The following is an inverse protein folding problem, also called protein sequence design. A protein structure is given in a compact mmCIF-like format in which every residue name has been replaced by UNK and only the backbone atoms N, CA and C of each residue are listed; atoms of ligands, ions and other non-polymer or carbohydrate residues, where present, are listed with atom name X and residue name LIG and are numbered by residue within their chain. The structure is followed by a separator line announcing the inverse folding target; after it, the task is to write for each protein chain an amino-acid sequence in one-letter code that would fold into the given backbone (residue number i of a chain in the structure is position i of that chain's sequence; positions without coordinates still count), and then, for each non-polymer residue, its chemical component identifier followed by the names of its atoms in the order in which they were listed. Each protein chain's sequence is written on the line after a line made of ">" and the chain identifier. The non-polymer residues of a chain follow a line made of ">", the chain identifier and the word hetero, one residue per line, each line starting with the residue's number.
data_IF_057066307291
#
_entry.id   IF_057066307291
#
_cell.length_a   1.000
_cell.length_b   1.000
_cell.length_c   1.000
_cell.angle_alpha   90.00
_cell.angle_beta   90.00
_cell.angle_gamma   90.00
#
_symmetry.space_group_name_H-M   'P 1'
#
loop_
_entity.id
_entity.type
_entity.pdbx_description
1 polymer ?
#
# COMPACT_ATOMS: atom_id res chain seq x y z
N UNK A 1 -2.18 -63.87 -55.41
CA UNK A 1 -1.56 -65.13 -54.65
C UNK A 1 0.03 -64.98 -54.82
N UNK A 2 0.77 -65.47 -53.15
CA UNK A 2 2.07 -65.42 -52.67
C UNK A 2 2.35 -67.03 -53.55
N UNK A 3 3.61 -66.66 -54.18
CA UNK A 3 3.93 -67.90 -54.81
C UNK A 3 5.85 -67.85 -54.38
N UNK A 4 6.38 -69.18 -54.61
CA UNK A 4 7.65 -68.96 -54.47
C UNK A 4 8.28 -69.54 -55.75
N UNK A 5 9.50 -68.67 -56.30
CA UNK A 5 9.67 -69.09 -57.25
C UNK A 5 10.73 -70.28 -57.42
N UNK A 6 11.58 -70.37 -58.15
CA UNK A 6 12.53 -71.69 -58.10
C UNK A 6 13.25 -71.78 -57.78
N UNK A 7 14.24 -70.31 -57.96
CA UNK A 7 14.54 -70.13 -56.43
C UNK A 7 14.87 -69.69 -54.97
N UNK A 8 13.15 -69.88 -54.53
CA UNK A 8 12.54 -69.92 -53.02
C UNK A 8 12.53 -68.31 -52.86
N UNK A 9 12.30 -67.75 -53.06
CA UNK A 9 12.25 -66.35 -53.17
C UNK A 9 10.23 -65.99 -53.45
N UNK A 10 9.73 -65.89 -52.30
CA UNK A 10 8.20 -65.47 -52.29
C UNK A 10 7.89 -64.33 -52.59
N UNK A 11 7.41 -64.17 -54.04
CA UNK A 11 6.78 -63.60 -54.81
C UNK A 11 5.15 -63.23 -54.93
N UNK A 12 4.84 -62.07 -54.93
CA UNK A 12 3.25 -61.24 -55.57
C UNK A 12 3.41 -62.01 -56.82
N UNK A 13 2.42 -62.58 -57.44
CA UNK A 13 1.86 -62.58 -58.50
C UNK A 13 0.66 -62.02 -58.54
N UNK A 14 0.19 -61.69 -60.10
CA UNK A 14 -0.84 -61.26 -60.53
C UNK A 14 -1.05 -61.92 -61.75
N UNK A 15 -2.29 -62.94 -61.94
CA UNK A 15 -2.48 -63.09 -63.42
C UNK A 15 -3.58 -63.27 -63.92
N UNK A 16 -3.53 -63.09 -65.55
CA UNK A 16 -4.26 -62.02 -66.25
C UNK A 16 -4.67 -63.56 -67.54
N UNK A 17 -5.86 -64.18 -67.82
CA UNK A 17 -6.06 -64.95 -69.22
C UNK A 17 -6.23 -64.25 -70.61
N UNK A 18 -6.00 -64.72 -71.46
CA UNK A 18 -5.98 -64.26 -72.65
C UNK A 18 -7.07 -64.92 -73.40
N UNK A 19 -8.12 -65.12 -73.60
CA UNK A 19 -9.27 -66.06 -74.06
C UNK A 19 -9.31 -66.49 -75.71
N UNK A 20 -8.63 -65.14 -76.28
CA UNK A 20 -8.21 -65.33 -77.77
C UNK A 20 -7.10 -66.57 -78.18
N UNK A 21 -6.57 -66.74 -77.13
CA UNK A 21 -5.03 -67.66 -78.10
C UNK A 21 -4.46 -68.40 -76.42
N UNK A 22 -5.27 -68.74 -75.44
CA UNK A 22 -5.51 -69.34 -74.43
C UNK A 22 -3.86 -69.40 -73.89
N UNK A 23 -4.00 -68.50 -74.05
CA UNK A 23 -2.79 -67.87 -72.73
C UNK A 23 -2.59 -67.11 -70.94
N UNK A 24 -1.69 -67.51 -70.24
CA UNK A 24 -2.07 -66.88 -69.28
C UNK A 24 -0.95 -65.99 -69.03
N UNK A 25 -0.89 -64.47 -68.73
CA UNK A 25 0.39 -63.70 -68.26
C UNK A 25 0.15 -63.67 -66.78
N UNK A 26 1.26 -63.91 -66.65
CA UNK A 26 1.98 -64.16 -64.71
C UNK A 26 2.71 -62.83 -64.82
N UNK A 27 2.43 -61.69 -64.39
CA UNK A 27 3.28 -60.93 -63.28
C UNK A 27 3.90 -61.03 -62.21
N UNK A 28 4.48 -60.96 -61.73
CA UNK A 28 5.16 -61.01 -60.56
C UNK A 28 6.31 -60.04 -60.03
N UNK A 29 6.02 -59.73 -58.56
CA UNK A 29 7.39 -59.21 -57.94
C UNK A 29 7.98 -59.88 -56.83
N UNK A 30 9.03 -59.59 -56.48
CA UNK A 30 9.51 -59.99 -54.85
C UNK A 30 8.57 -59.58 -54.03
N UNK A 31 8.29 -60.20 -52.97
CA UNK A 31 7.79 -59.89 -51.89
C UNK A 31 8.60 -58.63 -50.64
N UNK A 32 9.57 -59.07 -50.78
CA UNK A 32 10.76 -58.33 -50.07
C UNK A 32 10.88 -56.76 -50.40
N UNK A 33 11.20 -56.73 -52.02
CA UNK A 33 11.27 -55.24 -52.72
C UNK A 33 9.72 -54.54 -52.35
N UNK A 34 9.05 -55.17 -52.54
CA UNK A 34 7.67 -54.14 -52.21
C UNK A 34 7.66 -53.88 -50.69
N UNK A 35 7.90 -54.97 -49.73
CA UNK A 35 8.15 -54.58 -48.58
C UNK A 35 9.20 -53.31 -47.78
N UNK A 36 10.31 -53.72 -48.71
CA UNK A 36 11.58 -52.62 -48.17
C UNK A 36 10.72 -50.97 -48.91
N UNK A 37 10.60 -51.07 -50.27
CA UNK A 37 9.86 -49.90 -50.84
C UNK A 37 8.61 -49.55 -49.92
N UNK A 38 8.07 -50.08 -48.75
CA UNK A 38 6.42 -49.76 -48.85
C UNK A 38 7.19 -49.37 -46.95
N UNK A 39 8.19 -49.81 -46.75
CA UNK A 39 8.80 -49.70 -45.00
C UNK A 39 9.92 -48.16 -45.32
N UNK A 40 10.77 -47.84 -46.57
CA UNK A 40 10.84 -46.78 -46.99
C UNK A 40 10.15 -45.40 -47.03
N UNK A 41 9.11 -45.69 -47.49
CA UNK A 41 7.78 -44.98 -47.41
C UNK A 41 7.28 -44.48 -46.24
N UNK A 42 6.59 -45.30 -45.43
CA UNK A 42 6.51 -45.21 -43.82
C UNK A 42 7.54 -44.22 -43.07
N UNK A 43 8.78 -44.87 -43.04
CA UNK A 43 9.59 -44.48 -42.39
C UNK A 43 10.03 -42.78 -43.01
N UNK A 44 9.83 -42.70 -44.19
CA UNK A 44 10.20 -41.21 -44.33
C UNK A 44 8.69 -40.48 -44.30
N UNK A 45 7.70 -40.83 -44.15
CA UNK A 45 6.22 -39.98 -43.42
C UNK A 45 6.29 -40.45 -42.19
N UNK A 46 6.55 -41.23 -41.18
CA UNK A 46 6.77 -41.31 -40.05
C UNK A 46 7.70 -40.34 -39.81
N UNK A 47 9.03 -39.69 -40.21
CA UNK A 47 9.83 -38.80 -39.61
C UNK A 47 9.25 -37.43 -39.73
N UNK A 48 8.52 -37.20 -41.31
CA UNK A 48 8.10 -35.99 -41.35
C UNK A 48 7.38 -35.56 -40.73
N UNK A 49 5.90 -36.92 -40.16
CA UNK A 49 5.38 -36.49 -39.03
C UNK A 49 6.19 -36.22 -37.59
N UNK A 50 6.82 -36.52 -37.46
CA UNK A 50 7.32 -35.99 -36.32
C UNK A 50 7.91 -34.88 -36.19
N UNK A 51 8.63 -34.75 -36.96
CA UNK A 51 9.08 -33.14 -37.22
C UNK A 51 7.68 -32.01 -37.05
N UNK A 52 6.94 -32.28 -37.74
CA UNK A 52 5.64 -31.46 -37.75
C UNK A 52 5.22 -31.42 -36.14
N UNK A 53 4.65 -32.69 -35.62
CA UNK A 53 4.84 -32.97 -34.14
C UNK A 53 5.45 -31.95 -33.03
N UNK A 54 6.83 -31.92 -33.24
CA UNK A 54 7.84 -31.11 -32.27
C UNK A 54 7.89 -30.11 -32.46
N UNK A 55 7.48 -29.34 -34.22
CA UNK A 55 7.24 -28.03 -34.35
C UNK A 55 6.40 -27.58 -33.90
N UNK A 56 4.95 -28.29 -33.71
CA UNK A 56 3.53 -27.68 -33.51
C UNK A 56 3.78 -28.08 -31.79
N UNK A 57 4.72 -28.67 -31.21
CA UNK A 57 4.83 -28.93 -29.67
C UNK A 57 5.44 -27.80 -28.97
N UNK A 58 6.25 -27.00 -29.72
CA UNK A 58 7.45 -25.87 -29.21
C UNK A 58 6.45 -24.78 -29.95
N UNK A 59 5.39 -24.53 -30.49
CA UNK A 59 4.94 -23.18 -30.93
C UNK A 59 3.73 -23.52 -30.25
N UNK A 60 2.72 -24.49 -29.61
CA UNK A 60 2.30 -24.12 -28.52
C UNK A 60 2.47 -24.42 -27.44
N UNK A 61 3.88 -24.68 -26.92
CA UNK A 61 4.47 -24.00 -25.56
C UNK A 61 4.71 -22.79 -25.05
N UNK A 62 5.73 -22.23 -26.57
CA UNK A 62 5.83 -20.86 -26.87
C UNK A 62 4.61 -19.73 -26.47
N UNK A 63 3.49 -20.53 -27.14
CA UNK A 63 2.23 -19.70 -26.78
C UNK A 63 1.67 -20.03 -25.92
N UNK A 64 1.39 -20.79 -24.90
CA UNK A 64 1.40 -21.27 -23.20
C UNK A 64 1.74 -20.12 -22.59
N UNK A 65 3.27 -20.33 -22.85
CA UNK A 65 4.25 -19.61 -22.24
C UNK A 65 4.24 -17.73 -22.13
N UNK A 66 3.63 -17.61 -23.25
CA UNK A 66 3.06 -16.09 -23.30
C UNK A 66 2.00 -15.65 -23.10
N UNK A 67 1.15 -16.49 -23.02
CA UNK A 67 -0.38 -16.40 -22.17
C UNK A 67 -0.40 -15.84 -20.95
N UNK A 68 0.73 -17.23 -20.34
CA UNK A 68 0.62 -17.30 -19.04
C UNK A 68 1.75 -16.44 -18.09
N UNK A 69 2.57 -15.75 -18.94
CA UNK A 69 3.87 -15.04 -17.97
C UNK A 69 2.84 -13.21 -17.55
N UNK A 70 2.46 -12.79 -18.45
CA UNK A 70 1.45 -11.34 -17.46
C UNK A 70 0.68 -12.14 -16.62
N UNK A 71 0.09 -13.00 -17.00
CA UNK A 71 -0.73 -13.76 -15.49
C UNK A 71 -0.45 -13.73 -14.19
N UNK A 72 0.61 -14.92 -14.37
CA UNK A 72 1.66 -15.26 -13.14
C UNK A 72 2.50 -13.93 -13.03
N UNK A 73 2.89 -13.02 -13.58
CA UNK A 73 3.17 -11.35 -12.73
C UNK A 73 2.53 -11.10 -12.51
N UNK A 74 1.15 -10.75 -12.53
CA UNK A 74 -0.05 -9.98 -11.92
C UNK A 74 -0.39 -10.86 -10.49
N UNK A 75 -0.45 -12.07 -10.46
CA UNK A 75 -0.54 -12.81 -9.39
C UNK A 75 0.56 -12.46 -8.47
N UNK A 76 1.64 -12.86 -8.51
CA UNK A 76 2.59 -12.22 -7.54
C UNK A 76 2.32 -10.98 -7.06
N UNK A 77 2.21 -9.87 -7.93
CA UNK A 77 2.01 -8.45 -7.44
C UNK A 77 0.63 -8.51 -6.60
N UNK A 78 -0.07 -9.41 -7.02
CA UNK A 78 -1.36 -9.19 -5.95
C UNK A 78 -1.32 -9.88 -4.54
N UNK A 79 -0.27 -10.47 -4.45
CA UNK A 79 0.07 -11.01 -2.82
C UNK A 79 1.24 -9.76 -2.37
N UNK A 80 1.64 -8.62 -2.97
CA UNK A 80 2.19 -7.72 -2.36
C UNK A 80 1.93 -6.18 -2.65
N UNK A 81 0.59 -6.20 -2.65
CA UNK A 81 -0.31 -5.31 -2.77
C UNK A 81 0.24 -3.78 -1.30
N UNK A 82 0.77 -4.48 -0.58
CA UNK A 82 0.96 -3.54 0.66
C UNK A 82 2.40 -3.49 0.60
N UNK A 83 3.42 -3.41 -0.32
CA UNK A 83 4.32 -2.36 -0.34
C UNK A 83 4.40 -1.09 -1.22
N UNK A 84 5.27 0.03 -0.61
CA UNK A 84 5.51 1.00 -1.58
C UNK A 84 5.39 0.93 -2.83
N UNK A 85 4.98 1.73 -3.55
CA UNK A 85 5.27 1.58 -5.47
C UNK A 85 4.73 0.00 -6.19
N UNK A 86 3.83 -0.23 -5.40
CA UNK A 86 3.79 -1.65 -6.29
C UNK A 86 2.94 -1.54 -7.63
N UNK A 87 1.94 0.44 -7.32
CA UNK A 87 0.86 0.68 -8.61
C UNK A 87 1.98 0.57 -10.01
N UNK A 88 3.31 1.16 -9.52
CA UNK A 88 3.92 1.50 -11.13
C UNK A 88 4.60 0.15 -11.07
N UNK A 89 4.95 -0.89 -10.54
CA UNK A 89 5.51 -2.13 -10.95
C UNK A 89 3.77 -2.81 -11.48
N UNK A 90 2.98 -2.94 -11.12
CA UNK A 90 1.69 -3.33 -11.60
C UNK A 90 1.52 -2.79 -13.37
N UNK A 91 1.74 -1.13 -13.45
CA UNK A 91 1.70 -0.49 -14.67
C UNK A 91 2.86 -0.92 -15.60
N UNK A 92 3.96 -1.83 -14.92
CA UNK A 92 5.09 -1.66 -16.34
C UNK A 92 4.75 -3.02 -16.44
N UNK A 93 3.64 -3.83 -16.40
CA UNK A 93 3.28 -5.71 -16.94
C UNK A 93 2.89 -4.47 -17.93
N UNK A 94 2.89 -4.92 -19.06
CA UNK A 94 2.20 -4.36 -20.07
C UNK A 94 1.47 -5.81 -21.23
N UNK A 95 -0.11 -6.37 -20.72
CA UNK A 95 -0.42 -7.54 -20.89
C UNK A 95 -1.14 -7.25 -22.67
N UNK A 96 -0.58 -8.07 -23.45
CA UNK A 96 -1.03 -7.77 -24.68
C UNK A 96 -2.77 -8.37 -24.76
N UNK A 97 -3.08 -8.81 -23.99
CA UNK A 97 -4.77 -9.47 -24.58
C UNK A 97 -5.76 -8.82 -23.53
N UNK A 98 -6.59 -9.02 -23.66
CA UNK A 98 -7.65 -8.25 -23.20
C UNK A 98 -8.00 -8.44 -22.02
N UNK A 99 -8.14 -10.13 -21.31
CA UNK A 99 -8.37 -10.45 -20.23
C UNK A 99 -7.20 -10.20 -18.75
N UNK A 100 -5.81 -10.26 -19.43
CA UNK A 100 -4.68 -9.83 -18.43
C UNK A 100 -5.06 -8.20 -18.76
N UNK A 101 -5.07 -7.36 -19.12
CA UNK A 101 -5.33 -5.47 -19.29
C UNK A 101 -6.63 -5.58 -18.30
N UNK A 102 -7.60 -6.06 -18.47
CA UNK A 102 -8.55 -5.90 -17.20
C UNK A 102 -8.37 -6.43 -16.28
N UNK A 103 -7.57 -7.95 -15.74
CA UNK A 103 -7.05 -7.91 -14.45
C UNK A 103 -5.91 -7.14 -13.55
N UNK A 104 -5.73 -6.62 -15.05
CA UNK A 104 -4.48 -5.50 -14.46
C UNK A 104 -4.84 -4.60 -13.60
N UNK A 105 -6.13 -4.22 -14.43
CA UNK A 105 -7.05 -2.44 -14.27
C UNK A 105 -7.57 -2.62 -12.83
N UNK A 106 -8.13 -3.97 -12.99
CA UNK A 106 -9.31 -4.31 -11.60
C UNK A 106 -8.07 -5.08 -10.48
N UNK A 107 -6.69 -4.72 -10.66
CA UNK A 107 -6.15 -5.23 -9.26
C UNK A 107 -5.44 -3.99 -9.20
N UNK A 108 -5.05 -3.09 -10.09
CA UNK A 108 -4.80 -1.51 -9.85
C UNK A 108 -5.69 -0.38 -8.31
N UNK A 109 -7.01 -0.81 -9.75
CA UNK A 109 -8.40 -0.56 -8.42
C UNK A 109 -7.99 -1.17 -7.24
N UNK A 110 -8.12 -2.38 -6.84
CA UNK A 110 -7.83 -2.95 -5.37
C UNK A 110 -6.88 -2.60 -4.85
N UNK A 111 -5.84 -2.04 -5.35
CA UNK A 111 -4.52 -2.10 -4.52
C UNK A 111 -4.98 -0.34 -4.03
N UNK A 112 -5.56 0.39 -4.80
CA UNK A 112 -5.80 1.82 -4.62
C UNK A 112 -6.67 2.01 -3.50
N UNK A 113 -7.95 1.33 -3.49
CA UNK A 113 -9.02 0.64 -2.57
C UNK A 113 -8.64 0.39 -1.00
N UNK A 114 -7.32 -0.77 -1.30
CA UNK A 114 -6.81 -1.03 -0.02
C UNK A 114 -6.09 -0.66 0.59
N UNK A 115 -4.81 0.54 -0.15
CA UNK A 115 -4.31 1.93 0.58
C UNK A 115 -4.94 2.48 0.99
N UNK A 116 -6.12 3.38 0.74
CA UNK A 116 -7.81 4.27 1.23
C UNK A 116 -7.79 3.40 2.07
N UNK A 117 -8.58 2.75 2.41
CA UNK A 117 -8.57 1.94 3.40
C UNK A 117 -7.57 1.84 4.58
N UNK A 118 -6.40 1.44 4.49
CA UNK A 118 -5.56 1.40 5.67
C UNK A 118 -5.47 2.72 5.83
N UNK A 119 -5.34 4.18 5.23
CA UNK A 119 -4.98 5.02 5.47
C UNK A 119 -6.02 5.70 6.14
N UNK A 120 -7.23 5.20 6.11
CA UNK A 120 -8.71 5.80 7.18
C UNK A 120 -8.62 4.92 8.23
N UNK A 121 -7.80 3.49 8.57
CA UNK A 121 -7.72 2.67 9.50
C UNK A 121 -6.51 3.76 10.85
N UNK A 122 -5.87 3.78 10.04
CA UNK A 122 -4.26 4.53 10.50
C UNK A 122 -4.85 5.73 10.78
N UNK A 123 -5.83 6.53 10.43
CA UNK A 123 -6.06 8.19 10.89
C UNK A 123 -6.71 7.53 12.05
N UNK A 124 -8.14 6.45 12.23
CA UNK A 124 -8.59 6.20 13.07
C UNK A 124 -7.98 5.53 14.27
N UNK A 125 -6.75 4.82 14.09
CA UNK A 125 -6.40 4.58 15.39
C UNK A 125 -5.52 5.58 16.16
N UNK A 126 -4.65 6.82 15.25
CA UNK A 126 -3.69 7.81 15.50
C UNK A 126 -4.56 8.99 15.72
N UNK A 127 -5.78 9.44 15.87
CA UNK A 127 -6.26 10.43 16.35
C UNK A 127 -7.72 9.88 17.43
N UNK A 128 -8.06 11.53 18.04
CA UNK A 128 -8.52 11.19 19.17
C UNK A 128 -9.64 11.49 18.32
N UNK A 129 -11.06 10.68 18.98
CA UNK A 129 -12.33 10.32 18.06
C UNK A 129 -12.99 11.53 19.05
N UNK A 130 -13.07 12.20 19.58
CA UNK A 130 -13.57 13.60 19.88
C UNK A 130 -13.27 14.88 19.23
N UNK A 131 -12.18 14.89 19.18
CA UNK A 131 -11.19 15.55 18.74
C UNK A 131 -10.97 16.01 17.19
N UNK A 132 -10.91 14.97 17.00
CA UNK A 132 -9.63 14.62 15.73
C UNK A 132 -8.15 15.23 15.44
N UNK A 133 -8.02 15.26 16.16
CA UNK A 133 -6.25 15.74 16.45
C UNK A 133 -6.05 14.35 16.74
N UNK A 134 -4.01 14.37 16.78
CA UNK A 134 -3.23 13.43 17.20
C UNK A 134 -3.70 12.60 18.59
N UNK A 135 -3.73 11.68 18.85
CA UNK A 135 -4.13 10.80 19.78
C UNK A 135 -2.09 10.35 20.52
N UNK A 136 -2.07 9.92 21.55
CA UNK A 136 -0.67 9.33 22.32
C UNK A 136 -0.27 8.98 21.44
N UNK A 137 -1.18 7.99 20.65
CA UNK A 137 -0.31 7.31 19.35
C UNK A 137 0.23 7.52 17.89
N UNK A 138 -0.34 8.78 17.72
CA UNK A 138 -0.13 9.60 16.72
C UNK A 138 1.10 10.09 17.14
N UNK A 139 0.92 11.41 18.28
CA UNK A 139 1.84 11.76 18.86
C UNK A 139 3.45 11.01 18.74
N UNK A 140 3.14 9.62 19.02
CA UNK A 140 4.46 9.18 19.34
C UNK A 140 4.55 8.85 18.30
N UNK A 141 4.62 8.63 17.16
CA UNK A 141 4.85 8.37 15.34
C UNK A 141 5.25 10.07 15.26
N UNK A 142 4.78 10.53 15.32
CA UNK A 142 5.53 12.11 14.49
C UNK A 142 6.60 12.24 15.43
N UNK A 143 6.70 12.01 16.74
CA UNK A 143 7.94 12.82 17.52
C UNK A 143 9.70 11.36 16.67
N UNK A 144 8.96 10.11 16.59
CA UNK A 144 10.13 9.46 16.06
C UNK A 144 10.23 9.90 14.66
N UNK A 145 9.77 10.28 14.00
CA UNK A 145 9.97 11.04 12.59
C UNK A 145 10.88 12.25 12.62
N UNK A 146 10.32 13.39 13.83
CA UNK A 146 11.07 14.69 13.90
C UNK A 146 12.52 14.12 14.48
N UNK A 147 13.03 13.00 15.37
CA UNK A 147 14.25 12.26 15.88
C UNK A 147 14.74 11.85 14.61
N UNK A 148 14.05 11.17 14.11
CA UNK A 148 14.36 10.22 12.89
C UNK A 148 15.38 11.66 11.59
N UNK A 149 14.78 12.85 11.18
CA UNK A 149 15.14 14.18 10.57
C UNK A 149 16.22 15.04 11.12
N UNK A 150 16.32 14.99 12.09
CA UNK A 150 16.72 15.66 13.18
C UNK A 150 16.42 17.22 13.09
N UNK A 151 14.87 17.71 13.04
CA UNK A 151 14.49 18.91 12.41
C UNK A 151 13.96 19.44 13.84
N UNK A 152 14.53 21.01 13.94
CA UNK A 152 13.98 21.60 15.36
C UNK A 152 12.63 21.63 15.49
N UNK A 153 12.09 21.68 16.79
CA UNK A 153 11.06 22.00 17.19
C UNK A 153 10.60 22.47 18.36
N UNK A 154 9.46 23.50 18.62
CA UNK A 154 8.92 23.16 20.25
C UNK A 154 7.84 22.68 20.70
N UNK A 155 7.88 22.11 21.96
CA UNK A 155 6.38 21.82 22.22
C UNK A 155 6.00 22.56 23.15
N UNK A 156 4.72 22.65 22.82
CA UNK A 156 3.34 23.84 23.63
C UNK A 156 2.79 22.05 24.25
N UNK A 157 2.77 22.33 25.77
CA UNK A 157 2.01 21.77 26.50
C UNK A 157 0.96 22.74 27.11
N UNK A 158 -0.53 22.16 26.68
CA UNK A 158 -2.02 23.31 26.92
C UNK A 158 -2.48 22.54 27.93
N UNK A 159 -3.32 23.25 29.03
CA UNK A 159 -4.61 22.98 29.71
C UNK A 159 -5.29 23.76 29.54
N UNK A 160 -6.76 22.89 29.64
CA UNK A 160 -7.98 24.46 29.85
C UNK A 160 -7.93 24.44 31.65
N UNK A 161 -7.86 25.86 31.63
CA UNK A 161 -8.07 26.76 33.24
C UNK A 161 -9.25 26.22 33.48
N UNK A 162 -9.23 25.72 34.54
CA UNK A 162 -10.82 25.28 35.28
C UNK A 162 -12.15 24.29 34.65
N UNK A 163 -11.12 23.39 34.06
CA UNK A 163 -12.21 22.32 32.89
C UNK A 163 -12.86 21.58 33.74
N UNK A 164 -12.38 20.97 35.01
CA UNK A 164 -13.48 20.53 36.01
C UNK A 164 -14.62 20.87 36.33
N UNK A 165 -14.63 22.33 36.57
CA UNK A 165 -15.62 23.41 37.33
C UNK A 165 -16.46 23.61 36.40
N UNK A 166 -16.15 23.66 34.89
CA UNK A 166 -16.81 23.24 33.66
C UNK A 166 -17.99 21.90 33.96
N UNK A 167 -17.06 20.57 33.83
CA UNK A 167 -17.35 19.16 33.70
C UNK A 167 -18.80 19.30 35.40
N UNK A 168 -18.46 19.78 35.99
CA UNK A 168 -19.22 19.86 37.63
C UNK A 168 -20.32 20.45 37.50
N UNK A 169 -20.26 21.72 36.85
CA UNK A 169 -21.91 22.63 36.70
C UNK A 169 -23.07 22.54 35.65
N UNK A 170 -21.69 22.21 34.25
CA UNK A 170 -22.47 21.97 32.77
C UNK A 170 -22.41 20.68 32.18
N UNK A 171 -21.87 19.35 33.20
CA UNK A 171 -21.87 18.66 32.36
C UNK A 171 -20.96 17.96 32.07
N UNK A 172 -20.81 16.68 31.59
CA UNK A 172 -19.77 16.20 30.65
C UNK A 172 -19.99 16.86 29.14
N UNK A 173 -21.11 16.98 28.09
CA UNK A 173 -21.70 16.64 27.43
C UNK A 173 -20.94 18.10 26.77
N UNK A 174 -21.29 18.72 27.90
CA UNK A 174 -20.54 20.84 27.43
C UNK A 174 -19.25 20.68 27.93
N UNK A 175 -18.85 19.69 28.43
CA UNK A 175 -16.87 19.72 28.69
C UNK A 175 -16.48 19.38 27.20
N UNK A 176 -17.33 18.26 26.67
CA UNK A 176 -16.89 17.42 24.84
C UNK A 176 -17.09 18.53 24.28
N UNK A 177 -17.88 19.76 24.48
CA UNK A 177 -18.20 20.43 23.55
C UNK A 177 -16.90 21.68 23.42
N UNK A 178 -16.54 21.60 24.62
CA UNK A 178 -15.17 22.86 25.24
C UNK A 178 -13.84 22.18 24.79
N UNK A 179 -13.71 20.92 24.60
CA UNK A 179 -13.04 20.44 24.27
C UNK A 179 -13.04 20.28 22.58
N UNK A 180 -13.56 20.17 21.75
CA UNK A 180 -13.99 19.87 20.48
C UNK A 180 -13.94 21.90 19.98
N UNK A 181 -14.10 22.83 20.55
CA UNK A 181 -13.81 23.70 20.71
C UNK A 181 -12.55 24.46 20.56
N UNK A 182 -11.82 24.36 21.80
CA UNK A 182 -10.29 23.88 21.48
C UNK A 182 -9.83 23.53 20.50
N UNK A 183 -9.78 22.02 20.06
CA UNK A 183 -9.19 21.56 19.29
C UNK A 183 -9.48 22.30 17.61
N UNK A 184 -10.87 23.14 17.69
CA UNK A 184 -11.02 23.66 16.51
C UNK A 184 -10.17 24.63 16.28
N UNK A 185 -10.04 25.71 17.07
CA UNK A 185 -8.86 26.74 17.49
C UNK A 185 -7.99 26.38 17.29
N UNK A 186 -7.25 25.65 18.01
CA UNK A 186 -6.21 24.74 17.64
C UNK A 186 -5.89 24.65 15.69
N UNK A 187 -6.52 23.69 15.11
CA UNK A 187 -6.46 23.57 13.74
C UNK A 187 -6.05 24.77 12.94
N UNK A 188 -6.86 25.65 13.37
CA UNK A 188 -6.80 26.95 12.61
C UNK A 188 -5.96 27.88 13.44
N UNK A 189 -5.32 28.04 14.24
CA UNK A 189 -4.19 28.52 14.59
C UNK A 189 -2.59 28.04 14.01
N UNK A 190 -2.53 26.88 14.06
CA UNK A 190 -1.22 26.28 13.70
C UNK A 190 -1.16 25.87 12.53
N UNK A 191 -0.01 25.80 11.57
CA UNK A 191 0.16 25.59 10.45
C UNK A 191 0.14 23.41 10.39
N UNK A 192 -0.11 23.68 9.01
CA UNK A 192 -0.12 22.28 8.46
C UNK A 192 0.86 21.26 8.78
N UNK A 193 2.39 22.15 8.88
CA UNK A 193 2.73 21.08 9.59
C UNK A 193 3.45 21.23 11.04
N UNK A 194 2.61 21.57 11.59
CA UNK A 194 2.31 21.49 13.04
C UNK A 194 1.65 20.31 13.71
N UNK A 195 1.79 19.99 14.74
CA UNK A 195 0.75 18.84 15.02
C UNK A 195 0.54 19.09 16.25
N UNK A 196 -1.03 18.80 16.29
CA UNK A 196 -1.45 19.33 17.25
C UNK A 196 -2.48 17.98 18.05
N UNK A 197 -2.11 17.29 19.04
CA UNK A 197 -2.60 16.45 20.07
C UNK A 197 -3.52 16.46 21.12
N UNK A 198 -4.13 15.37 21.24
CA UNK A 198 -4.80 15.18 22.65
C UNK A 198 -4.48 14.11 23.30
N UNK A 199 -3.78 14.51 24.64
CA UNK A 199 -3.08 13.06 25.08
C UNK A 199 -3.75 12.33 26.15
N UNK A 200 -4.87 13.32 26.83
CA UNK A 200 -5.69 12.28 27.66
C UNK A 200 -6.63 13.69 28.36
N UNK A 201 -7.69 13.72 28.29
CA UNK A 201 -8.71 14.39 29.31
C UNK A 201 -8.92 15.50 28.70
N UNK A 202 -8.09 16.69 29.66
CA UNK A 202 -8.25 17.95 28.75
C UNK A 202 -6.60 18.47 28.90
N UNK A 203 -6.18 17.44 28.47
CA UNK A 203 -4.42 17.48 28.24
C UNK A 203 -4.12 17.48 26.82
N UNK A 204 -3.46 18.73 25.91
CA UNK A 204 -2.91 18.66 24.78
C UNK A 204 -1.57 19.08 24.43
N UNK A 205 -1.36 18.81 23.38
CA UNK A 205 0.44 19.23 23.39
C UNK A 205 -0.06 19.37 22.22
N UNK A 206 1.14 20.62 21.79
CA UNK A 206 1.67 20.92 20.12
C UNK A 206 2.96 20.84 20.02
N UNK A 207 3.13 20.65 18.69
CA UNK A 207 4.61 20.42 18.46
C UNK A 207 4.81 21.39 17.38
N UNK A 208 5.25 22.23 17.44
CA UNK A 208 5.37 23.93 16.40
C UNK A 208 6.89 22.92 15.69
N UNK A 209 7.08 22.83 14.33
CA UNK A 209 8.28 22.89 13.32
C UNK A 209 8.46 24.42 12.88
N UNK A 210 10.17 24.20 13.62
CA UNK A 210 10.68 25.66 13.26
C UNK A 210 12.21 25.85 13.68
N UNK A 211 12.83 26.95 13.17
CA UNK A 211 14.17 26.74 13.38
C UNK A 211 14.07 28.06 14.67
N UNK A 212 13.38 29.21 15.24
CA UNK A 212 13.23 29.74 15.79
C UNK A 212 12.04 29.95 16.83
N UNK A 213 12.73 29.46 18.28
CA UNK A 213 11.68 29.05 19.04
C UNK A 213 10.57 30.74 19.79
N UNK A 214 11.21 31.49 18.72
CA UNK A 214 9.86 32.56 19.27
C UNK A 214 8.48 32.50 18.33
N UNK A 215 8.69 31.82 17.55
CA UNK A 215 7.47 31.23 16.45
C UNK A 215 6.79 30.44 17.30
N UNK A 216 6.94 29.44 18.41
CA UNK A 216 6.39 28.79 18.85
C UNK A 216 5.24 29.97 20.07
N UNK A 217 5.84 30.63 20.77
CA UNK A 217 5.46 31.41 21.71
C UNK A 217 4.48 32.54 21.06
N UNK A 218 5.14 33.15 19.41
CA UNK A 218 4.01 34.02 18.64
C UNK A 218 2.59 33.08 18.92
N UNK A 219 2.56 32.15 18.27
CA UNK A 219 1.61 30.91 18.11
C UNK A 219 0.75 30.66 19.11
N UNK A 220 1.90 30.56 20.62
CA UNK A 220 0.94 30.18 21.66
C UNK A 220 0.15 31.45 22.22
N UNK A 221 0.64 32.14 22.03
CA UNK A 221 0.16 33.45 22.55
C UNK A 221 -1.10 33.99 21.42
N UNK A 222 -1.25 33.58 20.47
CA UNK A 222 -2.20 34.07 18.97
C UNK A 222 -3.38 33.46 19.68
N UNK A 223 -3.11 31.82 20.02
CA UNK A 223 -3.95 30.58 20.33
C UNK A 223 -5.06 30.97 22.02
N UNK A 224 -3.90 31.18 22.53
CA UNK A 224 -4.55 31.83 23.90
C UNK A 224 -5.09 32.55 24.18
N UNK A 225 -4.85 34.12 23.19
CA UNK A 225 -6.09 35.20 22.99
C UNK A 225 -7.41 34.48 22.55
N UNK A 226 -6.82 33.91 21.18
CA UNK A 226 -8.10 33.29 20.02
C UNK A 226 -9.22 32.98 21.25
N UNK A 227 -8.45 31.72 22.09
CA UNK A 227 -9.52 31.14 23.11
C UNK A 227 -10.55 31.96 24.11
N UNK A 228 -9.30 33.27 24.80
CA UNK A 228 -10.13 33.58 25.57
C UNK A 228 -11.18 34.62 25.23
N UNK A 229 -11.01 34.96 23.57
CA UNK A 229 -12.36 35.81 23.41
C UNK A 229 -13.27 34.86 22.89
N UNK A 230 -13.43 33.63 22.81
CA UNK A 230 -14.14 32.64 22.06
C UNK A 230 -15.66 32.51 23.63
N UNK A 231 -16.76 32.53 22.97
CA UNK A 231 -17.89 32.67 23.79
C UNK A 231 -18.51 31.25 23.15
N UNK A 232 -18.22 30.14 24.60
CA UNK A 232 -18.94 29.16 24.38
C UNK A 232 -20.89 29.12 24.97
N UNK A 233 -21.71 29.02 24.33
CA UNK A 233 -23.28 28.95 25.26
C UNK A 233 -23.01 27.87 25.67
N UNK A 234 -23.20 27.49 27.00
CA UNK A 234 -23.80 28.27 27.54
C UNK A 234 -22.51 29.36 29.00
N UNK A 235 -21.70 28.50 28.73
CA UNK A 235 -21.05 28.37 29.91
C UNK A 235 -20.18 29.59 29.79
N UNK A 236 -20.24 30.38 28.50
CA UNK A 236 -18.85 31.52 28.65
C UNK A 236 -17.44 31.54 28.14
N UNK A 237 -16.82 32.56 28.63
CA UNK A 237 -15.02 32.02 28.05
C UNK A 237 -14.48 31.09 28.97
N UNK A 238 -13.75 30.66 28.39
CA UNK A 238 -12.70 29.76 28.71
C UNK A 238 -11.28 29.96 28.81
N UNK A 239 -10.56 29.81 29.59
CA UNK A 239 -9.02 30.39 29.16
C UNK A 239 -7.95 28.96 29.32
N UNK A 240 -6.63 28.84 28.72
CA UNK A 240 -5.63 27.84 28.49
C UNK A 240 -4.50 28.54 28.96
N UNK A 241 -4.03 27.49 29.98
CA UNK A 241 -2.44 27.60 30.31
C UNK A 241 -2.05 27.07 29.46
N UNK A 242 -0.20 27.56 28.78
CA UNK A 242 0.45 26.87 28.28
C UNK A 242 2.34 27.10 28.52
N UNK A 243 2.64 25.61 28.55
CA UNK A 243 3.81 25.76 28.83
C UNK A 243 5.13 25.14 27.65
N UNK A 244 6.03 26.05 27.09
CA UNK A 244 6.99 25.93 26.15
C UNK A 244 8.04 25.38 26.32
N UNK A 245 8.40 24.62 25.74
CA UNK A 245 10.25 23.66 25.52
C UNK A 245 10.55 23.88 24.61
N UNK A 246 11.44 23.69 23.64
CA UNK A 246 12.26 23.88 22.39
C UNK A 246 13.12 22.89 22.52
N UNK A 247 13.09 21.98 21.12
CA UNK A 247 14.33 20.83 20.93
C UNK A 247 15.37 21.56 19.72
N UNK A 248 16.02 21.12 19.71
CA UNK A 248 17.24 20.61 20.88
C UNK A 248 17.77 22.16 21.71
N UNK A 249 17.38 23.08 21.70
CA UNK A 249 17.71 23.91 22.29
C UNK A 249 18.01 23.91 23.87
N UNK A 250 17.35 23.19 24.62
CA UNK A 250 16.34 23.25 25.79
C UNK A 250 16.79 21.73 26.47
N UNK A 251 17.32 20.83 25.90
CA UNK A 251 17.58 19.95 25.92
C UNK A 251 17.49 18.87 25.15
N UNK A 252 18.87 18.14 24.97
CA UNK A 252 19.21 17.43 23.34
C UNK A 252 18.01 15.80 23.59
N UNK A 253 17.54 15.22 25.02
CA UNK A 253 16.98 14.23 24.70
C UNK A 253 15.28 14.87 24.80
N UNK A 254 14.73 14.64 23.68
CA UNK A 254 13.46 14.87 23.33
C UNK A 254 12.33 14.59 24.60
N UNK A 255 12.30 14.04 25.40
CA UNK A 255 11.30 13.53 26.15
C UNK A 255 11.99 14.02 27.60
N UNK A 256 13.47 15.16 27.71
CA UNK A 256 13.23 15.78 29.03
C UNK A 256 12.58 17.37 28.19
N UNK A 257 12.58 17.38 26.98
CA UNK A 257 11.90 18.98 26.09
C UNK A 257 10.39 18.65 26.61
N UNK A 258 9.83 17.79 26.30
CA UNK A 258 8.45 17.22 27.03
C UNK A 258 8.19 17.54 28.29
N UNK A 259 9.08 17.14 29.79
CA UNK A 259 8.97 17.41 30.61
C UNK A 259 9.23 18.52 31.16
N UNK A 260 10.11 19.26 30.20
CA UNK A 260 10.26 20.89 30.62
C UNK A 260 9.18 21.89 30.57
N UNK A 261 8.62 21.39 29.46
CA UNK A 261 7.80 22.39 28.73
C UNK A 261 5.94 21.82 30.07
N UNK A 262 5.70 20.49 30.44
CA UNK A 262 4.87 20.51 31.46
C UNK A 262 5.02 20.85 32.84
N UNK A 263 6.23 21.12 33.39
CA UNK A 263 6.83 22.00 34.77
C UNK A 263 6.51 23.78 33.93
N UNK A 264 6.45 24.07 32.75
CA UNK A 264 6.04 25.61 32.55
C UNK A 264 5.04 25.54 32.39
N UNK A 265 4.00 24.62 32.15
CA UNK A 265 2.74 24.56 32.08
C UNK A 265 2.03 24.43 33.47
N UNK A 266 2.89 23.73 34.67
CA UNK A 266 2.70 23.88 36.12
C UNK A 266 2.84 25.22 36.78
N UNK A 267 4.15 26.33 36.24
CA UNK A 267 4.09 27.21 36.70
C UNK A 267 3.20 28.41 35.92
N UNK A 268 2.85 28.28 34.85
CA UNK A 268 1.60 28.81 33.95
C UNK A 268 0.51 29.07 35.51
N UNK A 269 -0.13 27.51 35.70
CA UNK A 269 -1.44 27.44 36.35
C UNK A 269 -1.03 28.36 37.87
N UNK A 270 0.40 28.40 38.39
CA UNK A 270 0.43 28.76 39.65
C UNK A 270 0.33 30.22 39.82
N UNK A 271 0.91 31.35 38.22
CA UNK A 271 1.14 32.18 38.32
C UNK A 271 -0.22 32.58 37.84
N UNK A 272 -1.31 32.19 37.77
CA UNK A 272 -2.59 32.97 37.78
C UNK A 272 -3.19 32.59 36.59
N UNK A 273 -2.88 31.32 36.19
CA UNK A 273 -3.60 30.70 34.62
C UNK A 273 -3.66 31.87 33.42
N UNK A 274 -4.20 31.38 32.32
CA UNK A 274 -4.05 32.00 31.13
C UNK A 274 -2.92 32.90 30.88
N UNK A 275 -1.79 31.99 31.00
CA UNK A 275 -0.79 32.86 30.44
C UNK A 275 0.01 31.83 29.97
N UNK A 276 1.42 32.28 29.66
CA UNK A 276 2.28 31.27 28.67
C UNK A 276 3.65 31.24 29.84
N UNK A 277 4.45 30.54 30.15
CA UNK A 277 5.21 30.27 30.66
C UNK A 277 6.67 29.30 29.79
N UNK A 278 7.85 29.76 28.99
CA UNK A 278 9.10 29.49 28.22
C UNK A 278 9.73 29.46 29.15
N UNK A 279 10.56 28.34 28.71
CA UNK A 279 12.26 28.25 28.81
C UNK A 279 13.37 29.28 28.71
N UNK A 280 12.63 29.82 27.56
CA UNK A 280 13.55 31.12 26.95
C UNK A 280 13.23 32.02 27.37
N UNK A 281 12.46 32.67 28.74
CA UNK A 281 11.84 33.66 29.37
C UNK A 281 12.17 34.27 30.35
N UNK A 282 13.51 33.57 30.59
CA UNK A 282 14.43 34.00 32.05
C UNK A 282 15.17 34.69 31.85
#
# INVERSE_FOLDING_TARGET
>A
IALVNSKGIENLAGFAAIPSVNWVVVSQQPTLELLSQANSIIVKVTLAMLGFYLLLFIFVWKLSYWISSPLNKLAQMASMLTRPNIDQDIKNIDPWYFEALRFRTALLLSSKHFKDEIAELKQHVNTDPLTGLYNRRGMKLFLNELEATNTPFSVLTLDIDHFKAVNDNYGHDQGDHVLKKLASHMKSNFRQHDVCCRVGGEEFIVFVVHEDPKIAYIAAERLRKTVAQSYIDPIGTITVSIGIASWPQDSENIQDVIKLADQKLYQAKNDGRNCIRSTSSD
#
